data_IF_935307239754
#
_entry.id   IF_935307239754
#
_cell.length_a   1.000
_cell.length_b   1.000
_cell.length_c   1.000
_cell.angle_alpha   90.00
_cell.angle_beta   90.00
_cell.angle_gamma   90.00
#
_symmetry.space_group_name_H-M   'P 1'
#
loop_
_entity.id
_entity.type
_entity.pdbx_description
1 polymer ?
#
# COMPACT_ATOMS: atom_id res chain seq x y z
N UNK A 1 -22.39 6.56 12.28
CA UNK A 1 -23.24 5.69 11.94
C UNK A 1 -23.72 4.67 13.03
N UNK A 2 -24.44 4.31 14.14
CA UNK A 2 -23.85 3.08 15.13
C UNK A 2 -24.12 1.94 14.52
N UNK A 3 -23.11 1.08 14.58
CA UNK A 3 -23.18 -0.17 14.52
C UNK A 3 -24.38 -1.19 15.38
N UNK A 4 -25.39 -1.31 14.70
CA UNK A 4 -26.18 -2.35 14.89
C UNK A 4 -25.74 -3.70 14.89
N UNK A 5 -25.52 -4.18 16.06
CA UNK A 5 -24.92 -5.71 15.67
C UNK A 5 -26.12 -6.55 15.69
N UNK A 6 -26.87 -7.06 14.66
CA UNK A 6 -27.14 -8.30 14.48
C UNK A 6 -27.10 -9.55 14.51
N UNK A 7 -27.71 -10.13 15.43
CA UNK A 7 -27.47 -11.25 15.91
C UNK A 7 -27.10 -12.64 14.64
N UNK A 8 -26.20 -13.35 14.21
CA UNK A 8 -26.26 -14.12 13.25
C UNK A 8 -27.64 -14.91 12.73
N UNK A 9 -28.09 -15.20 12.28
CA UNK A 9 -28.87 -15.92 11.97
C UNK A 9 -28.62 -17.66 12.30
N UNK A 10 -29.60 -18.77 12.74
CA UNK A 10 -29.25 -19.72 13.18
C UNK A 10 -28.71 -21.15 12.52
N UNK A 11 -28.59 -20.22 10.57
CA UNK A 11 -28.31 -20.95 9.46
C UNK A 11 -27.31 -21.31 8.77
N UNK A 12 -26.00 -21.09 9.68
CA UNK A 12 -24.76 -21.38 8.93
C UNK A 12 -24.24 -21.85 9.89
N UNK A 13 -24.00 -23.72 9.55
CA UNK A 13 -23.52 -24.79 10.12
C UNK A 13 -22.12 -24.25 10.52
N UNK A 14 -22.25 -24.55 12.00
CA UNK A 14 -20.59 -24.68 12.59
C UNK A 14 -19.75 -25.34 12.57
N UNK A 15 -18.36 -24.59 12.18
CA UNK A 15 -17.18 -25.30 12.29
C UNK A 15 -16.73 -26.31 12.53
N UNK A 16 -16.84 -28.10 11.44
CA UNK A 16 -16.59 -28.95 12.45
C UNK A 16 -15.72 -29.17 13.52
N UNK A 17 -15.53 -29.38 15.01
CA UNK A 17 -14.91 -29.25 15.67
C UNK A 17 -13.66 -29.97 15.67
N UNK A 18 -13.33 -31.24 14.95
CA UNK A 18 -12.53 -32.12 14.53
C UNK A 18 -11.65 -31.62 13.17
N UNK A 19 -11.56 -30.20 12.74
CA UNK A 19 -10.97 -29.72 11.34
C UNK A 19 -9.70 -28.87 12.06
N UNK A 20 -8.77 -29.78 13.27
CA UNK A 20 -7.95 -29.39 13.98
C UNK A 20 -6.58 -29.39 12.87
N UNK A 21 -6.23 -28.43 12.40
CA UNK A 21 -4.49 -28.80 11.25
C UNK A 21 -3.94 -28.83 12.66
N UNK A 22 -2.70 -30.51 12.80
CA UNK A 22 -2.40 -30.70 13.68
C UNK A 22 -0.59 -29.92 13.46
N UNK A 23 -0.50 -29.16 12.86
CA UNK A 23 0.69 -29.07 12.45
C UNK A 23 1.02 -27.30 12.76
N UNK A 24 0.05 -26.47 13.43
CA UNK A 24 0.00 -24.81 13.52
C UNK A 24 1.71 -24.66 14.64
N UNK A 25 1.32 -23.63 14.46
CA UNK A 25 2.69 -22.81 15.11
C UNK A 25 2.03 -22.17 16.31
N UNK A 26 2.29 -21.98 17.74
CA UNK A 26 1.73 -21.78 18.79
C UNK A 26 1.08 -20.61 19.19
N UNK A 27 1.55 -19.56 18.26
CA UNK A 27 0.86 -18.18 18.01
C UNK A 27 0.05 -18.53 16.83
N UNK A 28 0.04 -19.44 16.50
CA UNK A 28 -1.38 -19.26 15.35
C UNK A 28 -2.62 -20.14 15.88
N UNK A 29 -2.51 -21.06 16.52
CA UNK A 29 -3.38 -22.10 17.08
C UNK A 29 -4.24 -21.35 17.91
N UNK A 30 -4.51 -20.18 18.38
CA UNK A 30 -5.21 -18.99 18.69
C UNK A 30 -6.41 -18.79 17.37
N UNK A 31 -6.56 -19.64 16.61
CA UNK A 31 -7.54 -19.63 15.34
C UNK A 31 -8.76 -20.31 15.60
N UNK A 32 -8.44 -21.36 16.50
CA UNK A 32 -9.27 -22.28 16.93
C UNK A 32 -10.09 -21.82 18.16
N UNK A 33 -9.98 -21.07 18.48
CA UNK A 33 -10.36 -20.07 19.82
C UNK A 33 -11.34 -18.92 19.42
N UNK A 34 -13.17 -19.15 19.04
CA UNK A 34 -13.73 -18.32 18.55
C UNK A 34 -13.53 -16.72 19.26
N UNK A 35 -13.27 -16.98 20.92
CA UNK A 35 -13.50 -15.43 21.76
C UNK A 35 -11.69 -14.52 21.61
N UNK A 36 -11.04 -15.74 21.07
CA UNK A 36 -9.50 -15.12 20.65
C UNK A 36 -9.43 -14.00 19.07
N UNK A 37 -10.30 -14.88 18.76
CA UNK A 37 -10.69 -13.75 17.07
C UNK A 37 -11.18 -12.93 17.79
N UNK A 38 -12.99 -13.12 18.02
CA UNK A 38 -13.29 -11.57 18.56
C UNK A 38 -12.97 -10.53 19.33
N UNK A 39 -11.92 -11.37 20.63
CA UNK A 39 -11.27 -10.03 21.44
C UNK A 39 -9.74 -9.20 19.82
N UNK A 40 -9.49 -10.11 19.05
CA UNK A 40 -8.59 -9.86 18.46
C UNK A 40 -9.33 -8.13 17.26
N UNK A 41 -10.35 -8.86 16.74
CA UNK A 41 -11.40 -7.77 15.93
C UNK A 41 -11.89 -6.62 16.56
N UNK A 42 -12.16 -6.94 17.85
CA UNK A 42 -12.63 -5.73 18.92
C UNK A 42 -11.98 -4.83 18.84
N UNK A 43 -10.50 -5.52 19.54
CA UNK A 43 -9.20 -4.87 19.94
C UNK A 43 -8.70 -3.98 18.51
N UNK A 44 -8.45 -4.71 17.68
CA UNK A 44 -8.23 -3.74 16.43
C UNK A 44 -9.55 -2.82 15.66
N UNK A 45 -9.92 -2.60 16.04
CA UNK A 45 -11.75 -1.65 15.47
C UNK A 45 -11.22 -0.54 16.84
N UNK A 46 -11.65 -0.57 18.01
CA UNK A 46 -11.43 0.20 18.83
C UNK A 46 -10.17 0.46 18.86
N UNK A 47 -9.24 0.43 18.38
CA UNK A 47 -7.54 0.97 18.22
C UNK A 47 -7.76 1.65 16.68
N UNK A 48 -8.46 1.17 16.01
CA UNK A 48 -8.68 2.63 14.63
C UNK A 48 -9.98 3.58 15.01
N UNK A 49 -10.44 3.44 15.75
CA UNK A 49 -11.67 4.57 16.21
C UNK A 49 -11.00 5.51 17.04
N UNK A 50 -9.86 5.40 18.12
CA UNK A 50 -8.86 6.09 18.76
C UNK A 50 -7.59 6.54 17.51
N UNK A 51 -7.26 5.99 16.34
CA UNK A 51 -6.61 6.99 15.12
C UNK A 51 -8.19 7.82 14.47
N UNK A 52 -9.28 7.30 14.38
CA UNK A 52 -9.76 7.92 13.72
C UNK A 52 -10.22 9.68 14.78
N UNK A 53 -10.42 9.63 15.69
CA UNK A 53 -10.45 10.66 16.63
C UNK A 53 -8.92 11.65 16.49
N UNK A 54 -7.80 10.89 17.02
CA UNK A 54 -6.63 11.50 16.81
C UNK A 54 -6.47 12.31 15.33
N UNK A 55 -6.86 11.49 14.41
CA UNK A 55 -6.73 12.20 13.08
C UNK A 55 -7.21 13.43 12.76
N UNK A 56 -8.93 13.71 13.51
CA UNK A 56 -9.82 14.54 13.45
C UNK A 56 -9.46 15.86 14.34
N UNK A 57 -8.58 15.95 15.46
CA UNK A 57 -7.94 16.46 16.16
C UNK A 57 -7.07 16.91 15.25
N UNK A 58 -5.91 16.52 14.45
CA UNK A 58 -4.36 16.62 13.97
C UNK A 58 -4.77 17.53 12.53
N UNK A 59 -6.37 17.24 12.30
CA UNK A 59 -6.28 17.97 10.74
C UNK A 59 -6.88 19.05 10.36
N UNK A 60 -7.25 19.81 12.06
CA UNK A 60 -7.27 21.15 12.44
C UNK A 60 -6.08 21.94 11.99
N UNK A 61 -5.94 23.22 11.09
CA UNK A 61 -4.68 24.03 11.21
C UNK A 61 -5.55 25.30 12.41
N UNK A 62 -4.08 25.06 13.39
CA UNK A 62 -4.07 25.98 14.76
C UNK A 62 -4.28 27.47 14.20
N UNK A 63 -5.59 27.88 13.87
CA UNK A 63 -6.16 29.46 13.85
C UNK A 63 -5.58 30.24 14.98
N UNK A 64 -4.25 30.33 15.45
CA UNK A 64 -3.61 31.21 16.10
C UNK A 64 -3.96 32.49 15.46
N UNK A 65 -4.70 33.67 16.19
CA UNK A 65 -3.94 35.13 16.50
C UNK A 65 -4.36 36.01 15.18
N UNK A 66 -5.56 36.10 14.24
CA UNK A 66 -5.85 37.28 14.42
C UNK A 66 -6.88 37.53 12.77
N UNK A 67 -8.20 37.77 13.72
CA UNK A 67 -9.05 38.74 13.18
C UNK A 67 -10.52 38.50 13.92
N UNK A 68 -10.55 39.83 13.92
CA UNK A 68 -12.00 39.92 14.65
C UNK A 68 -13.56 39.61 13.88
N UNK A 69 -14.64 38.84 14.79
CA UNK A 69 -15.81 38.67 13.95
C UNK A 69 -16.98 39.48 13.55
N UNK A 70 -17.03 39.65 12.56
CA UNK A 70 -18.31 40.61 12.02
C UNK A 70 -19.52 39.64 11.64
N UNK A 71 -20.34 39.03 12.50
CA UNK A 71 -21.72 39.03 12.05
C UNK A 71 -22.17 38.54 10.71
N UNK A 72 -22.21 37.33 10.68
CA UNK A 72 -23.95 37.10 10.47
C UNK A 72 -24.00 35.29 10.69
N UNK A 73 -25.41 36.19 11.49
CA UNK A 73 -25.82 35.27 12.62
C UNK A 73 -26.94 34.07 11.28
N UNK A 74 -26.81 32.74 11.22
CA UNK A 74 -28.22 31.87 11.07
C UNK A 74 -28.46 30.93 12.06
N UNK A 75 -29.65 31.08 12.68
CA UNK A 75 -30.08 30.13 13.69
C UNK A 75 -30.26 28.87 12.92
N UNK A 76 -30.03 27.95 13.09
CA UNK A 76 -30.38 26.28 13.73
C UNK A 76 -30.48 25.67 15.32
N UNK A 77 -31.30 25.45 16.29
CA UNK A 77 -31.56 24.59 17.24
C UNK A 77 -31.29 23.50 16.77
N UNK A 78 -30.69 22.41 17.58
CA UNK A 78 -30.97 21.48 18.57
C UNK A 78 -30.09 20.69 19.30
N UNK A 79 -30.60 20.12 20.53
CA UNK A 79 -29.83 19.75 21.41
C UNK A 79 -28.51 19.10 21.86
N UNK A 80 -28.10 19.25 23.12
CA UNK A 80 -27.17 19.28 23.82
C UNK A 80 -27.03 17.67 24.23
N UNK A 81 -25.62 17.06 24.83
CA UNK A 81 -25.73 16.61 25.98
C UNK A 81 -24.42 17.12 27.22
N UNK A 82 -24.56 17.29 28.37
CA UNK A 82 -23.71 17.64 29.09
C UNK A 82 -22.29 17.07 29.56
N UNK A 83 -21.47 17.99 30.08
CA UNK A 83 -20.26 17.67 30.87
C UNK A 83 -18.89 17.16 30.33
N UNK A 84 -18.00 17.95 30.59
CA UNK A 84 -17.03 17.62 31.32
C UNK A 84 -15.84 18.53 31.07
N UNK A 85 -15.63 19.57 32.07
CA UNK A 85 -14.61 20.65 31.63
C UNK A 85 -13.08 19.50 32.10
N UNK A 86 -11.69 19.60 32.07
CA UNK A 86 -10.44 20.15 32.37
C UNK A 86 -10.22 21.26 32.65
N UNK A 87 -9.35 21.72 33.65
CA UNK A 87 -9.00 23.15 33.71
C UNK A 87 -7.84 23.05 32.22
N UNK A 88 -7.86 24.21 31.70
CA UNK A 88 -6.22 24.91 31.03
C UNK A 88 -5.59 25.31 32.24
N UNK A 89 -4.49 24.93 32.45
CA UNK A 89 -3.18 25.95 33.04
C UNK A 89 -2.66 26.03 31.83
N UNK A 90 -2.43 27.63 31.54
CA UNK A 90 -1.41 28.04 30.88
C UNK A 90 -0.08 28.33 31.48
N UNK A 91 0.92 27.83 30.39
CA UNK A 91 2.45 27.83 30.18
C UNK A 91 2.82 28.18 28.40
N UNK A 92 3.35 29.54 28.88
CA UNK A 92 3.59 30.41 27.57
C UNK A 92 4.90 29.68 26.63
N UNK A 93 4.35 30.05 25.69
CA UNK A 93 5.79 30.65 24.38
C UNK A 93 6.67 29.46 25.12
N UNK A 94 7.53 28.92 24.30
CA UNK A 94 9.00 27.99 23.27
C UNK A 94 8.67 27.81 22.18
N UNK A 95 9.01 27.75 21.02
CA UNK A 95 8.92 26.77 19.74
C UNK A 95 9.86 25.24 20.18
N UNK A 96 8.86 24.62 20.13
CA UNK A 96 8.55 23.27 19.26
C UNK A 96 7.42 22.30 19.46
N UNK A 97 6.82 22.46 18.35
CA UNK A 97 5.99 21.30 18.11
C UNK A 97 5.95 20.16 18.54
N UNK A 98 5.90 19.26 19.41
CA UNK A 98 5.90 17.64 19.61
C UNK A 98 5.83 16.95 18.37
N UNK A 99 6.72 16.21 18.18
CA UNK A 99 6.45 15.15 17.15
C UNK A 99 5.63 13.94 16.84
N UNK A 100 4.48 14.05 18.01
CA UNK A 100 3.56 13.76 18.33
C UNK A 100 2.45 14.01 18.01
N UNK A 101 2.12 16.13 17.86
CA UNK A 101 0.95 16.33 17.41
C UNK A 101 0.82 16.20 15.98
N UNK A 102 1.35 15.82 15.26
CA UNK A 102 1.06 15.58 13.70
C UNK A 102 1.13 13.98 13.37
N UNK A 103 1.24 13.07 14.24
CA UNK A 103 1.45 11.62 13.52
C UNK A 103 0.78 10.82 12.53
N UNK A 104 -0.60 11.09 13.45
CA UNK A 104 -1.60 10.15 12.27
C UNK A 104 -2.25 11.64 11.50
N UNK A 105 -1.61 13.12 11.41
CA UNK A 105 -2.17 14.01 10.60
C UNK A 105 -2.52 13.53 8.89
N UNK A 106 -3.57 13.87 8.60
CA UNK A 106 -3.97 13.49 6.81
C UNK A 106 -4.12 14.93 6.21
N UNK A 107 -3.52 16.24 6.83
CA UNK A 107 -3.78 17.39 6.51
C UNK A 107 -3.02 17.68 4.91
N UNK A 108 -2.11 17.25 3.93
CA UNK A 108 -2.02 17.25 3.05
C UNK A 108 -2.94 16.59 2.18
N UNK A 109 -3.19 15.36 2.04
CA UNK A 109 -4.45 14.89 1.76
C UNK A 109 -6.38 16.30 1.39
N UNK A 110 -6.19 16.14 2.47
CA UNK A 110 -7.47 16.97 3.02
C UNK A 110 -7.79 18.82 2.48
N UNK A 111 -6.38 18.94 1.73
CA UNK A 111 -6.13 20.15 1.38
C UNK A 111 -7.34 20.20 -0.39
N UNK A 112 -8.33 21.55 -0.45
CA UNK A 112 -9.11 21.71 -1.25
C UNK A 112 -8.25 21.03 -2.49
N UNK A 113 -7.20 21.77 -3.00
CA UNK A 113 -6.46 21.07 -3.94
C UNK A 113 -5.70 19.70 -4.41
N UNK A 114 -6.31 19.16 -3.43
CA UNK A 114 -6.07 17.63 -3.74
C UNK A 114 -7.43 17.06 -3.63
N UNK A 115 -8.46 17.56 -3.26
CA UNK A 115 -9.56 16.69 -2.59
C UNK A 115 -9.90 16.36 -4.23
N UNK A 116 -9.94 16.54 -5.65
CA UNK A 116 -10.04 15.83 -7.04
C UNK A 116 -8.96 14.52 -7.45
N UNK A 117 -8.02 14.99 -6.72
CA UNK A 117 -7.42 13.71 -6.50
C UNK A 117 -7.50 12.28 -5.93
N UNK A 118 -8.23 12.71 -4.97
CA UNK A 118 -8.99 11.41 -3.75
C UNK A 118 -10.19 10.22 -4.70
N UNK A 119 -9.90 9.65 -4.75
CA UNK A 119 -11.52 8.93 -4.79
C UNK A 119 -12.06 8.54 -3.85
N UNK A 120 -11.71 8.32 -2.55
CA UNK A 120 -12.67 8.54 -1.47
C UNK A 120 -12.51 9.59 -0.68
N UNK A 121 -13.38 11.13 -0.36
CA UNK A 121 -13.48 12.08 0.89
C UNK A 121 -12.83 11.30 1.96
N UNK A 122 -13.28 10.30 1.94
CA UNK A 122 -13.18 9.89 4.10
C UNK A 122 -11.53 8.89 4.05
N UNK A 123 -10.73 8.51 2.78
CA UNK A 123 -9.15 8.02 2.75
C UNK A 123 -8.50 8.39 2.02
N UNK A 124 -7.81 9.16 3.20
CA UNK A 124 -6.21 10.30 2.65
C UNK A 124 -5.52 9.06 3.73
N UNK A 125 -4.16 9.69 3.26
CA UNK A 125 -2.79 9.43 3.45
C UNK A 125 -2.62 10.05 5.07
N UNK A 126 -1.78 9.09 5.65
CA UNK A 126 -0.95 9.81 6.60
C UNK A 126 0.21 10.70 6.05
N UNK A 127 0.11 11.86 6.78
CA UNK A 127 1.39 12.89 5.88
C UNK A 127 2.77 12.16 6.01
N UNK A 128 2.91 11.75 7.52
CA UNK A 128 4.24 10.69 7.85
C UNK A 128 4.68 10.37 6.78
N UNK A 129 3.94 9.16 6.42
CA UNK A 129 4.29 8.21 5.46
C UNK A 129 4.05 8.39 4.04
N UNK A 130 3.39 9.42 3.53
CA UNK A 130 2.43 9.55 1.97
C UNK A 130 3.83 9.64 0.92
N UNK A 131 3.33 9.01 -0.07
CA UNK A 131 4.23 8.91 -0.84
C UNK A 131 4.61 10.61 -2.22
N UNK A 132 5.57 10.88 -2.15
CA UNK A 132 5.87 11.94 -2.92
C UNK A 132 6.55 12.01 -3.87
N UNK A 133 5.66 12.06 -5.29
CA UNK A 133 6.08 11.84 -6.74
C UNK A 133 6.71 12.94 -7.57
N UNK A 134 8.27 12.81 -7.19
CA UNK A 134 9.29 13.72 -8.49
C UNK A 134 9.06 13.63 -9.92
N UNK A 135 8.05 14.26 -10.54
CA UNK A 135 7.59 13.55 -11.57
C UNK A 135 8.71 14.62 -12.87
N UNK A 136 10.23 14.24 -12.68
CA UNK A 136 11.25 14.53 -13.54
C UNK A 136 11.83 16.16 -12.81
N UNK A 137 11.30 16.33 -11.89
CA UNK A 137 11.58 18.17 -11.03
C UNK A 137 11.98 17.57 -10.03
N UNK A 138 13.76 17.58 -10.57
CA UNK A 138 14.89 17.64 -8.66
C UNK A 138 14.56 18.88 -8.01
N UNK A 139 13.81 20.08 -8.54
CA UNK A 139 14.01 21.47 -7.33
C UNK A 139 12.92 21.21 -6.30
N UNK A 140 11.83 20.41 -6.54
CA UNK A 140 10.50 20.53 -5.89
C UNK A 140 10.46 19.86 -4.37
N UNK A 141 10.60 20.58 -3.37
CA UNK A 141 11.05 19.78 -2.18
C UNK A 141 9.94 19.01 -1.56
N UNK A 142 8.51 19.00 -2.14
CA UNK A 142 7.09 18.44 -1.34
C UNK A 142 6.74 17.61 -2.23
N UNK A 143 7.46 17.23 -3.45
CA UNK A 143 6.70 16.35 -4.70
C UNK A 143 4.79 16.75 -5.14
N UNK A 144 4.84 15.96 -6.15
CA UNK A 144 3.54 15.91 -6.42
C UNK A 144 2.47 14.93 -5.49
N UNK A 145 1.14 15.54 -5.21
CA UNK A 145 0.38 14.49 -4.59
C UNK A 145 -0.34 13.71 -5.12
N UNK A 146 -0.32 12.54 -4.68
CA UNK A 146 -0.51 10.98 -4.61
C UNK A 146 -1.02 10.29 -3.50
N UNK A 147 -2.16 9.96 -3.49
CA UNK A 147 -3.11 9.64 -2.59
C UNK A 147 -2.37 7.81 -2.58
N UNK A 148 -1.56 7.44 -1.87
CA UNK A 148 -0.73 6.56 -1.16
C UNK A 148 0.33 6.58 0.02
N UNK A 149 0.90 5.16 0.48
CA UNK A 149 1.53 5.33 1.59
C UNK A 149 2.57 4.38 1.28
N UNK A 150 3.99 4.74 1.88
CA UNK A 150 4.74 3.56 2.04
C UNK A 150 4.08 2.96 3.05
N UNK A 151 4.60 1.45 3.15
CA UNK A 151 4.28 0.48 4.06
C UNK A 151 5.22 -0.23 4.22
N UNK A 152 5.78 -0.94 5.61
CA UNK A 152 6.66 -2.10 5.72
C UNK A 152 5.88 -3.19 6.12
N UNK A 153 6.09 -4.03 6.06
CA UNK A 153 5.87 -5.64 6.72
C UNK A 153 6.23 -5.51 8.04
N UNK A 154 5.39 -5.49 9.31
CA UNK A 154 6.00 -6.29 10.51
C UNK A 154 6.85 -6.99 10.53
N UNK A 155 6.90 -8.40 9.99
CA UNK A 155 7.73 -9.33 9.87
C UNK A 155 8.31 -9.87 9.27
N UNK A 156 7.78 -9.32 7.76
CA UNK A 156 8.24 -9.68 6.62
C UNK A 156 9.63 -8.81 6.01
N UNK A 157 9.23 -7.67 6.86
CA UNK A 157 10.58 -6.65 6.52
C UNK A 157 10.46 -6.15 5.38
N UNK A 158 9.24 -6.47 4.23
CA UNK A 158 9.39 -6.12 3.42
C UNK A 158 9.08 -4.64 2.68
N UNK A 159 9.03 -3.91 1.92
CA UNK A 159 8.75 -2.21 1.54
C UNK A 159 7.65 -2.66 0.73
N UNK A 160 6.47 -1.66 0.40
CA UNK A 160 5.29 -1.87 -0.14
C UNK A 160 4.82 -0.08 -0.74
N UNK A 161 4.18 0.24 -1.61
CA UNK A 161 3.43 1.78 -1.63
C UNK A 161 2.02 1.02 -1.61
N UNK A 162 1.68 1.47 -0.93
CA UNK A 162 -0.14 1.05 -0.66
C UNK A 162 -1.20 2.75 -1.21
N UNK A 163 -1.62 2.09 -2.43
CA UNK A 163 -2.36 3.42 -3.33
C UNK A 163 -3.50 2.88 -3.59
N UNK A 164 -4.29 4.19 -3.45
CA UNK A 164 -5.93 4.00 -4.25
C UNK A 164 -5.50 3.60 -5.96
N UNK A 165 -6.50 2.95 -6.03
CA UNK A 165 -6.30 2.68 -7.67
C UNK A 165 -6.46 3.97 -8.31
N UNK A 166 -5.86 4.18 -9.48
CA UNK A 166 -5.84 5.59 -10.40
C UNK A 166 -6.78 6.26 -10.60
N UNK A 167 -6.96 7.33 -10.53
CA UNK A 167 -8.19 8.29 -11.32
C UNK A 167 -8.33 8.68 -12.60
N UNK A 168 -8.87 9.31 -13.14
CA UNK A 168 -8.44 9.82 -14.97
C UNK A 168 -6.70 10.49 -14.48
N UNK A 169 -7.33 11.47 -13.65
CA UNK A 169 -6.70 12.12 -13.80
C UNK A 169 -5.15 12.41 -13.22
N UNK A 170 -4.99 11.47 -11.88
CA UNK A 170 -4.25 10.47 -11.02
C UNK A 170 -2.78 9.90 -12.10
N UNK A 171 -3.52 9.41 -13.16
CA UNK A 171 -2.61 7.85 -13.94
C UNK A 171 -1.49 8.42 -13.98
N UNK A 172 -1.12 9.68 -14.33
CA UNK A 172 0.37 10.22 -15.11
C UNK A 172 0.90 10.30 -13.71
N UNK A 173 0.70 10.81 -12.79
CA UNK A 173 0.95 10.58 -11.40
C UNK A 173 1.87 9.74 -10.83
N UNK A 174 0.68 8.64 -10.95
CA UNK A 174 0.42 7.32 -10.66
C UNK A 174 1.60 6.61 -11.03
N UNK A 175 1.97 6.79 -12.45
CA UNK A 175 3.05 5.73 -13.40
C UNK A 175 4.49 6.68 -13.25
N UNK A 176 4.42 8.04 -12.68
CA UNK A 176 5.35 8.42 -12.32
C UNK A 176 6.02 7.72 -11.65
N UNK A 177 5.59 7.24 -10.41
CA UNK A 177 6.43 6.55 -9.68
C UNK A 177 7.20 5.02 -10.29
N UNK A 178 6.94 4.78 -11.59
CA UNK A 178 7.63 4.01 -11.99
C UNK A 178 8.99 4.20 -12.46
N UNK A 179 9.33 5.58 -12.57
CA UNK A 179 9.98 6.26 -13.78
C UNK A 179 11.45 6.41 -12.71
N UNK A 180 10.89 7.71 -11.79
CA UNK A 180 11.67 7.98 -11.25
C UNK A 180 11.82 7.59 -9.52
N UNK A 181 13.48 7.70 -9.24
CA UNK A 181 13.56 7.30 -7.87
C UNK A 181 12.54 7.95 -6.96
N UNK A 182 12.00 7.11 -6.10
CA UNK A 182 10.59 7.48 -5.08
C UNK A 182 10.78 7.65 -4.06
N UNK A 183 10.99 9.13 -3.20
CA UNK A 183 11.70 9.59 -2.42
C UNK A 183 11.55 8.42 -0.95
N UNK A 184 12.01 7.71 -0.58
CA UNK A 184 11.56 6.72 0.88
C UNK A 184 11.78 7.61 2.21
N UNK A 185 10.18 8.04 2.78
CA UNK A 185 10.64 8.56 3.92
C UNK A 185 11.71 8.23 4.91
N UNK A 186 12.55 6.98 4.92
CA UNK A 186 13.91 7.42 5.54
C UNK A 186 14.73 7.38 4.36
N UNK A 187 15.47 9.14 4.32
CA UNK A 187 16.69 9.10 3.60
C UNK A 187 17.49 8.47 3.55
N UNK A 188 18.11 7.21 4.94
CA UNK A 188 18.99 6.66 4.70
C UNK A 188 18.62 5.04 3.52
N UNK A 189 17.66 5.04 2.98
CA UNK A 189 17.08 3.70 2.21
C UNK A 189 17.02 4.11 0.98
N UNK A 190 18.06 3.68 -0.18
CA UNK A 190 18.02 3.67 -1.46
C UNK A 190 17.80 3.04 -2.25
N UNK A 191 16.16 2.82 -1.76
CA UNK A 191 14.73 2.63 -2.51
C UNK A 191 15.17 2.54 -3.78
N UNK A 192 15.50 1.48 -4.96
CA UNK A 192 15.32 1.42 -6.11
C UNK A 192 13.27 1.49 -6.72
N UNK A 193 13.59 2.31 -7.84
CA UNK A 193 12.04 2.75 -8.31
C UNK A 193 11.23 1.59 -8.37
N UNK A 194 9.86 0.90 -7.97
CA UNK A 194 9.00 -0.01 -8.14
C UNK A 194 9.10 -0.23 -9.32
N UNK A 195 9.42 -1.75 -9.88
CA UNK A 195 9.29 -2.46 -10.87
C UNK A 195 7.92 -3.21 -11.17
N UNK A 196 6.59 -3.37 -10.10
CA UNK A 196 6.03 -4.23 -9.95
C UNK A 196 4.76 -3.73 -9.29
N UNK A 197 3.39 -3.87 -10.14
CA UNK A 197 2.06 -3.48 -9.79
C UNK A 197 1.34 -3.85 -9.46
N UNK A 198 0.52 -4.05 -8.35
CA UNK A 198 -0.43 -5.38 -7.87
C UNK A 198 -1.89 -4.72 -8.05
N UNK A 199 -2.81 -4.84 -8.98
CA UNK A 199 -3.74 -4.29 -8.89
C UNK A 199 -4.73 -5.69 -8.22
N UNK A 200 -5.67 -5.73 -7.16
CA UNK A 200 -6.44 -6.45 -6.66
C UNK A 200 -8.20 -5.91 -6.94
N UNK A 201 -8.64 -5.29 -7.72
CA UNK A 201 -9.37 -5.08 -8.18
C UNK A 201 -9.71 -4.82 -9.85
N UNK A 202 -10.81 -5.24 -10.09
CA UNK A 202 -11.53 -5.08 -11.94
C UNK A 202 -11.57 -3.85 -11.87
N UNK A 203 -11.09 -3.09 -13.17
CA UNK A 203 -11.79 -1.77 -13.38
C UNK A 203 -13.45 -1.24 -12.97
N UNK A 204 -14.30 -2.00 -13.15
CA UNK A 204 -15.29 -1.93 -12.76
C UNK A 204 -15.88 -3.28 -11.86
N UNK A 205 -16.60 -3.04 -10.93
CA UNK A 205 -17.08 -4.33 -9.97
C UNK A 205 -18.85 -3.66 -9.39
N UNK A 206 -19.84 -4.53 -9.34
CA UNK A 206 -21.11 -4.26 -9.08
C UNK A 206 -21.80 -2.47 -9.56
N UNK A 207 -20.93 -2.56 -11.15
CA UNK A 207 -21.68 -1.33 -11.59
C UNK A 207 -20.65 -0.15 -11.12
N UNK A 208 -20.04 -0.22 -10.43
CA UNK A 208 -19.28 1.18 -10.28
C UNK A 208 -18.09 0.86 -10.34
N UNK A 209 -17.10 2.17 -11.27
CA UNK A 209 -16.13 1.79 -11.41
C UNK A 209 -14.86 2.39 -9.90
N UNK A 210 -14.07 1.33 -10.14
CA UNK A 210 -13.25 0.95 -8.83
C UNK A 210 -11.77 1.26 -9.19
N UNK A 211 -11.40 1.22 -10.32
CA UNK A 211 -10.15 1.76 -10.89
C UNK A 211 -10.43 2.12 -12.65
N UNK A 212 -9.57 3.65 -12.71
CA UNK A 212 -9.35 3.78 -13.82
C UNK A 212 -8.07 3.13 -14.54
N UNK A 213 -8.36 2.65 -15.82
CA UNK A 213 -7.72 2.16 -16.72
C UNK A 213 -6.34 3.25 -16.89
N UNK A 214 -5.14 2.90 -16.48
CA UNK A 214 -3.88 2.99 -16.84
C UNK A 214 -3.05 2.73 -18.02
N UNK A 215 -3.13 1.91 -18.73
CA UNK A 215 -2.46 1.21 -19.45
C UNK A 215 -3.51 0.89 -20.85
N UNK A 216 -3.10 1.06 -22.27
CA UNK A 216 -4.27 0.03 -23.01
C UNK A 216 -4.17 -1.73 -22.53
N UNK A 217 -5.26 -1.81 -23.27
CA UNK A 217 -5.84 -3.60 -23.30
C UNK A 217 -5.68 -3.99 -24.06
N UNK A 218 -5.31 -4.19 -25.57
CA UNK A 218 -4.66 -4.67 -26.22
C UNK A 218 -3.03 -4.17 -26.59
N UNK A 219 -2.32 -5.93 -26.77
CA UNK A 219 -0.87 -5.47 -26.99
C UNK A 219 -0.32 -4.67 -28.03
N UNK A 220 0.24 -4.20 -27.86
CA UNK A 220 0.57 -3.11 -29.22
C UNK A 220 0.33 -2.03 -29.24
N UNK A 221 -0.48 -1.54 -28.79
CA UNK A 221 -0.99 -0.15 -28.61
C UNK A 221 -0.54 0.66 -27.30
N UNK A 222 -0.24 1.90 -27.65
CA UNK A 222 -0.64 3.28 -26.75
C UNK A 222 -1.24 3.52 -26.46
N UNK A 223 -0.98 4.66 -25.50
CA UNK A 223 -1.98 5.76 -24.56
C UNK A 223 -0.82 6.69 -24.65
N UNK A 224 -1.16 8.11 -24.53
CA UNK A 224 -0.33 9.07 -23.91
C UNK A 224 -1.08 9.61 -22.73
N UNK A 225 -0.30 9.57 -21.76
CA UNK A 225 -0.95 10.66 -20.39
C UNK A 225 -0.24 12.04 -20.30
N UNK A 226 -1.22 12.84 -20.18
CA UNK A 226 -0.47 14.18 -19.75
C UNK A 226 -0.84 14.42 -18.37
N UNK A 227 0.31 15.26 -17.64
CA UNK A 227 -0.13 16.15 -16.53
C UNK A 227 -1.04 16.73 -16.35
N UNK A 228 -1.72 16.69 -15.04
CA UNK A 228 -3.40 17.65 -14.63
C UNK A 228 -2.39 18.99 -14.46
N UNK A 229 -2.36 19.66 -15.97
CA UNK A 229 -2.82 21.04 -16.05
C UNK A 229 -2.63 21.51 -17.52
N UNK A 230 -2.83 21.17 -18.25
CA UNK A 230 -3.19 22.07 -19.48
C UNK A 230 -4.74 22.29 -20.27
N UNK A 231 -5.87 21.67 -19.28
CA UNK A 231 -7.25 23.09 -19.93
C UNK A 231 -8.15 22.93 -19.09
N UNK A 232 -7.42 23.27 -17.37
CA UNK A 232 -8.13 23.89 -16.08
C UNK A 232 -7.37 24.91 -15.78
N UNK A 233 -7.82 26.28 -15.61
CA UNK A 233 -7.91 27.66 -14.94
C UNK A 233 -6.25 28.01 -15.28
N UNK A 234 -6.84 29.66 -15.35
CA UNK A 234 -6.03 30.61 -15.60
C UNK A 234 -5.42 30.57 -13.77
N UNK A 235 -4.10 29.73 -13.83
CA UNK A 235 -3.13 29.99 -12.29
C UNK A 235 -2.35 30.22 -12.67
N UNK A 236 -1.43 31.20 -11.77
CA UNK A 236 -0.01 31.87 -12.12
C UNK A 236 0.72 31.04 -11.28
N UNK A 237 0.77 29.97 -11.45
CA UNK A 237 1.60 29.01 -11.17
C UNK A 237 2.92 28.20 -12.70
N UNK A 238 3.71 28.74 -12.09
CA UNK A 238 4.68 28.41 -13.37
C UNK A 238 5.32 26.94 -13.56
N UNK A 239 4.22 25.83 -13.30
CA UNK A 239 4.83 24.42 -13.32
C UNK A 239 4.21 23.51 -14.25
N UNK A 240 5.37 24.40 -15.99
CA UNK A 240 5.33 23.58 -16.83
C UNK A 240 5.99 21.80 -16.57
N UNK A 241 5.29 21.23 -16.13
CA UNK A 241 5.85 19.64 -16.09
C UNK A 241 5.77 19.55 -18.14
N UNK A 242 6.76 19.66 -18.97
CA UNK A 242 6.95 19.20 -20.48
C UNK A 242 6.64 18.35 -20.50
N UNK A 243 6.44 16.73 -20.02
CA UNK A 243 6.68 15.55 -19.90
C UNK A 243 5.56 15.01 -20.26
N UNK A 244 4.86 14.47 -21.59
CA UNK A 244 4.46 13.55 -21.18
C UNK A 244 5.04 11.97 -21.31
N UNK A 245 3.70 10.89 -20.79
CA UNK A 245 4.14 9.49 -20.69
C UNK A 245 3.58 8.73 -21.84
N UNK A 246 4.31 8.13 -22.75
CA UNK A 246 3.92 7.54 -23.69
C UNK A 246 4.08 6.08 -23.30
N UNK A 247 2.60 5.01 -22.98
CA UNK A 247 2.30 3.98 -21.95
C UNK A 247 2.09 2.94 -23.10
N UNK A 248 2.70 1.85 -22.87
CA UNK A 248 2.66 0.78 -24.60
C UNK A 248 2.15 -0.69 -23.94
N UNK A 249 1.04 -1.31 -23.89
CA UNK A 249 1.04 -2.55 -23.71
C UNK A 249 2.11 -3.01 -24.68
N UNK A 250 3.07 -4.14 -24.20
CA UNK A 250 3.91 -4.83 -24.88
C UNK A 250 3.66 -6.55 -24.50
N UNK A 251 3.05 -7.13 -23.77
CA UNK A 251 3.13 -8.44 -23.05
C UNK A 251 1.66 -8.76 -22.46
N UNK A 252 0.50 -9.37 -22.71
CA UNK A 252 -0.52 -9.87 -21.60
C UNK A 252 -0.68 -11.04 -21.82
N UNK A 253 -0.89 -12.06 -20.55
CA UNK A 253 -0.91 -13.04 -20.47
C UNK A 253 -1.83 -13.53 -19.07
N UNK A 254 -2.76 -14.41 -19.04
CA UNK A 254 -3.44 -15.45 -18.13
C UNK A 254 -2.54 -16.29 -17.49
N UNK A 255 -2.87 -16.21 -16.19
CA UNK A 255 -2.13 -17.06 -15.05
C UNK A 255 -3.09 -17.81 -14.28
N UNK A 256 -3.97 -19.02 -14.85
CA UNK A 256 -4.89 -19.63 -14.38
C UNK A 256 -4.82 -19.86 -12.97
N UNK A 257 -4.25 -20.26 -12.51
CA UNK A 257 -3.56 -20.98 -11.19
C UNK A 257 -3.78 -20.40 -10.39
N UNK A 258 -2.99 -19.06 -10.26
CA UNK A 258 -3.16 -17.55 -9.58
C UNK A 258 -4.39 -16.40 -10.09
N UNK A 259 -5.48 -16.91 -10.71
CA UNK A 259 -6.67 -16.18 -11.27
C UNK A 259 -5.91 -14.58 -11.88
N UNK A 260 -4.99 -14.69 -12.14
CA UNK A 260 -4.36 -13.56 -12.80
C UNK A 260 -4.11 -13.25 -14.16
N UNK A 261 -4.24 -11.74 -14.51
CA UNK A 261 -3.61 -11.17 -15.63
C UNK A 261 -2.39 -10.86 -15.52
N UNK A 262 -1.08 -11.29 -15.98
CA UNK A 262 -0.06 -10.51 -15.69
C UNK A 262 0.39 -9.81 -17.41
N UNK A 263 1.02 -8.54 -17.33
CA UNK A 263 0.93 -7.26 -18.52
C UNK A 263 2.24 -7.10 -18.49
N UNK A 264 2.92 -7.25 -19.21
CA UNK A 264 4.64 -6.21 -19.37
C UNK A 264 4.06 -4.69 -20.13
N UNK A 265 4.59 -3.93 -19.22
CA UNK A 265 4.40 -2.44 -20.06
C UNK A 265 5.28 -1.57 -20.20
N UNK A 266 5.44 -0.65 -21.39
CA UNK A 266 6.30 0.22 -21.35
C UNK A 266 6.18 1.30 -21.12
N UNK A 267 6.87 2.53 -19.99
CA UNK A 267 6.61 3.93 -20.35
C UNK A 267 7.98 4.30 -20.58
N UNK A 268 7.74 5.47 -21.47
CA UNK A 268 8.58 6.51 -22.54
C UNK A 268 8.13 8.05 -22.07
N UNK A 269 9.00 8.73 -21.31
CA UNK A 269 9.00 10.25 -20.87
C UNK A 269 9.20 11.04 -22.74
N UNK A 270 8.72 11.47 -23.21
CA UNK A 270 8.54 12.00 -24.66
C UNK A 270 8.15 13.99 -24.00
N UNK A 271 8.89 14.99 -24.70
CA UNK A 271 8.62 16.06 -24.64
C UNK A 271 7.20 16.44 -25.09
N UNK A 272 6.96 17.57 -24.58
CA UNK A 272 5.49 18.35 -25.44
C UNK A 272 5.62 18.51 -26.76
N UNK A 273 6.22 18.54 -27.01
CA UNK A 273 6.93 18.92 -28.67
C UNK A 273 6.95 18.02 -30.03
N UNK A 274 6.81 16.73 -29.09
CA UNK A 274 7.66 15.77 -29.95
C UNK A 274 5.82 15.23 -30.64
N UNK A 275 5.34 15.67 -31.76
CA UNK A 275 4.31 15.29 -31.99
C UNK A 275 5.00 14.25 -33.27
N UNK A 276 4.46 12.75 -33.00
CA UNK A 276 4.34 11.61 -33.60
C UNK A 276 5.33 11.32 -34.24
N UNK A 277 6.53 10.55 -33.63
CA UNK A 277 6.84 9.38 -34.39
C UNK A 277 6.09 8.45 -33.90
N UNK A 278 4.98 7.88 -34.91
CA UNK A 278 4.58 6.81 -34.67
C UNK A 278 5.97 5.20 -34.50
N UNK A 279 6.25 5.07 -33.81
CA UNK A 279 6.58 3.92 -33.64
C UNK A 279 6.25 2.51 -34.46
N UNK A 280 5.98 2.67 -35.70
CA UNK A 280 6.07 1.09 -36.00
C UNK A 280 6.57 0.24 -36.44
N UNK A 281 6.98 -0.85 -35.08
CA UNK A 281 7.80 -1.57 -35.48
C UNK A 281 7.75 -2.92 -36.63
N UNK A 282 7.57 -2.13 -37.76
CA UNK A 282 7.63 -2.61 -38.91
C UNK A 282 8.72 -1.59 -40.19
N UNK A 283 9.23 -1.25 -39.94
CA UNK A 283 10.21 -0.66 -40.99
C UNK A 283 11.59 -1.05 -40.71
N UNK A 284 12.73 -2.10 -40.99
CA UNK A 284 13.40 -2.45 -41.66
C UNK A 284 13.32 -2.23 -43.37
N UNK A 285 14.12 -0.83 -43.24
CA UNK A 285 14.27 -0.75 -44.78
C UNK A 285 15.17 0.57 -45.18
N UNK A 286 16.43 0.67 -45.04
CA UNK A 286 17.49 2.22 -45.48
C UNK A 286 16.85 2.86 -46.17
N UNK A 287 17.23 4.06 -45.13
CA UNK A 287 17.33 5.33 -45.61
C UNK A 287 18.66 6.01 -44.96
N UNK A 288 19.77 6.14 -45.17
CA UNK A 288 21.23 6.46 -44.73
C UNK A 288 20.45 8.35 -44.45
N UNK A 289 21.37 8.44 -43.35
CA UNK A 289 21.61 10.02 -42.63
C UNK A 289 20.39 10.55 -42.20
N UNK A 290 20.01 10.34 -40.48
CA UNK A 290 20.09 11.29 -39.61
C UNK A 290 20.57 10.70 -38.04
N UNK A 291 21.05 12.44 -37.43
CA UNK A 291 21.71 12.07 -36.25
C UNK A 291 20.68 11.54 -35.76
N UNK A 292 20.61 10.16 -35.11
CA UNK A 292 20.22 9.54 -34.74
C UNK A 292 20.51 10.34 -32.30
N UNK A 293 19.79 10.92 -32.28
CA UNK A 293 19.49 11.07 -31.03
C UNK A 293 19.40 9.85 -29.95
N UNK A 294 19.89 9.55 -28.91
CA UNK A 294 20.20 8.43 -28.07
C UNK A 294 18.91 8.16 -27.63
N UNK A 295 18.32 6.80 -28.16
CA UNK A 295 16.71 5.60 -27.76
C UNK A 295 16.36 6.74 -26.71
N UNK A 296 15.45 7.24 -26.29
CA UNK A 296 14.90 7.76 -25.05
C UNK A 296 15.06 6.57 -24.27
N UNK A 297 14.73 6.88 -22.97
CA UNK A 297 15.21 6.02 -22.10
C UNK A 297 13.81 5.14 -21.21
N UNK A 298 13.58 4.09 -21.85
CA UNK A 298 12.46 3.22 -21.88
C UNK A 298 12.47 2.81 -20.43
N UNK A 299 11.11 2.81 -19.97
CA UNK A 299 11.01 1.72 -18.46
C UNK A 299 10.00 1.16 -18.58
N UNK A 300 10.32 -0.08 -18.17
CA UNK A 300 9.27 -1.50 -17.87
C UNK A 300 9.03 -2.04 -16.96
N UNK A 301 7.77 -2.32 -16.59
CA UNK A 301 6.94 -2.53 -15.28
C UNK A 301 6.03 -3.59 -15.55
N UNK A 302 5.96 -4.99 -14.27
CA UNK A 302 5.27 -5.91 -14.43
C UNK A 302 3.75 -5.42 -13.88
N UNK A 303 2.49 -5.67 -14.46
CA UNK A 303 1.22 -5.66 -13.68
C UNK A 303 0.44 -6.46 -13.26
N UNK A 304 0.22 -7.07 -12.25
CA UNK A 304 -0.77 -8.22 -12.17
C UNK A 304 -1.63 -7.95 -12.00
N UNK A 305 -2.72 -8.33 -12.45
CA UNK A 305 -4.26 -7.98 -11.65
C UNK A 305 -4.53 -9.50 -11.14
N UNK A 306 -5.27 -9.26 -9.94
CA UNK A 306 -5.64 -10.52 -9.27
C UNK A 306 -7.37 -10.15 -9.61
N UNK A 307 -8.08 -11.42 -10.25
CA UNK A 307 -9.73 -10.90 -10.58
C UNK A 307 -10.65 -11.90 -9.88
N UNK A 308 -10.01 -12.64 -9.14
CA UNK A 308 -10.64 -13.21 -8.50
C UNK A 308 -10.99 -13.17 -6.76
N UNK A 309 -10.74 -12.14 -6.76
CA UNK A 309 -11.66 -11.09 -5.33
C UNK A 309 -12.69 -10.48 -5.54
N UNK A 310 -13.90 -11.09 -4.76
CA UNK A 310 -15.46 -10.48 -4.97
C UNK A 310 -15.10 -9.30 -4.44
N UNK A 311 -16.18 -8.65 -5.02
CA UNK A 311 -16.72 -7.15 -4.22
C UNK A 311 -17.74 -7.44 -2.89
N UNK A 312 -16.79 -6.34 -2.41
CA UNK A 312 -17.56 -6.53 -0.64
C UNK A 312 -17.10 -7.56 0.29
N UNK A 313 -16.67 -8.29 -0.56
CA UNK A 313 -16.75 -9.74 0.46
C UNK A 313 -15.01 -10.53 0.35
N UNK A 314 -14.91 -11.62 0.94
CA UNK A 314 -13.36 -12.01 0.73
C UNK A 314 -13.55 -13.34 -0.33
N UNK A 315 -12.55 -13.76 -0.35
CA UNK A 315 -12.59 -14.69 -1.82
C UNK A 315 -12.97 -16.33 -0.68
N UNK A 316 -13.59 -17.15 -1.94
CA UNK A 316 -14.07 -18.27 -1.85
C UNK A 316 -12.69 -19.42 -0.81
N UNK A 317 -13.24 -20.23 0.12
CA UNK A 317 -12.20 -21.22 0.49
C UNK A 317 -11.23 -22.08 -1.11
N UNK A 318 -12.55 -22.27 -1.92
CA UNK A 318 -12.00 -22.70 -3.39
C UNK A 318 -10.82 -21.63 -3.95
N UNK A 319 -11.51 -20.31 -4.08
CA UNK A 319 -10.59 -18.76 -4.49
C UNK A 319 -9.46 -19.00 -3.42
N UNK A 320 -9.06 -19.16 -2.15
CA UNK A 320 -8.11 -18.90 -1.85
C UNK A 320 -6.77 -19.61 -2.01
N UNK A 321 -6.75 -20.76 -2.70
CA UNK A 321 -5.91 -21.41 -2.61
C UNK A 321 -5.36 -20.19 -4.19
N UNK A 322 -5.64 -19.68 -5.15
CA UNK A 322 -5.52 -18.95 -6.01
C UNK A 322 -4.98 -17.89 -5.81
N UNK A 323 -5.28 -17.14 -4.48
CA UNK A 323 -4.73 -16.11 -3.71
C UNK A 323 -3.81 -16.83 -3.39
N UNK A 324 -3.26 -17.71 -3.20
CA UNK A 324 -1.84 -18.23 -2.30
C UNK A 324 -0.83 -18.30 -3.58
N UNK A 325 -1.25 -18.91 -4.58
CA UNK A 325 -0.48 -19.09 -5.98
C UNK A 325 0.11 -17.83 -6.44
N UNK A 326 -0.96 -17.01 -6.38
CA UNK A 326 -0.77 -15.38 -6.77
C UNK A 326 0.13 -14.49 -5.67
N UNK A 327 0.35 -14.90 -4.44
CA UNK A 327 1.58 -14.51 -3.27
C UNK A 327 2.76 -15.08 -4.35
N UNK A 328 2.43 -15.88 -3.93
CA UNK A 328 4.04 -16.83 -4.68
C UNK A 328 4.30 -16.31 -6.11
N UNK A 329 3.52 -16.37 -7.03
CA UNK A 329 3.86 -15.11 -8.12
C UNK A 329 3.99 -14.11 -8.08
N UNK A 330 3.57 -12.92 -7.50
CA UNK A 330 3.88 -11.57 -7.19
C UNK A 330 5.18 -11.93 -6.69
N UNK A 331 5.60 -12.60 -5.14
CA UNK A 331 7.17 -12.03 -5.07
C UNK A 331 7.98 -13.11 -5.94
N UNK A 332 7.78 -14.06 -6.83
CA UNK A 332 8.97 -14.63 -7.93
C UNK A 332 9.16 -13.18 -8.53
N UNK A 333 7.43 -12.73 -9.21
CA UNK A 333 8.03 -12.21 -10.49
C UNK A 333 8.52 -10.83 -10.03
N UNK A 334 8.72 -10.40 -9.03
CA UNK A 334 9.09 -8.67 -8.28
C UNK A 334 11.01 -8.61 -8.14
N UNK A 335 10.81 -10.01 -8.14
CA UNK A 335 12.76 -10.52 -7.62
C UNK A 335 13.02 -10.74 -8.97
N UNK A 336 12.97 -11.65 -10.27
CA UNK A 336 13.00 -11.46 -11.15
C UNK A 336 13.52 -10.47 -11.87
N UNK A 337 14.73 -10.36 -12.37
CA UNK A 337 14.93 -9.03 -13.08
C UNK A 337 14.47 -9.07 -14.45
N UNK A 338 13.77 -7.60 -14.62
CA UNK A 338 13.32 -7.87 -16.27
C UNK A 338 14.57 -7.41 -17.15
N UNK A 339 14.41 -8.16 -18.18
CA UNK A 339 15.59 -8.10 -19.21
C UNK A 339 16.02 -6.85 -19.71
N UNK A 340 15.09 -5.63 -19.61
CA UNK A 340 15.01 -4.56 -20.52
C UNK A 340 15.27 -3.42 -19.37
N UNK A 341 15.25 -3.48 -17.98
CA UNK A 341 15.80 -2.49 -17.01
C UNK A 341 16.93 -1.88 -17.10
N UNK A 342 16.74 -0.58 -17.15
CA UNK A 342 17.80 0.49 -17.36
C UNK A 342 19.22 -0.20 -16.42
N UNK A 343 20.34 -0.43 -16.20
CA UNK A 343 21.34 -0.77 -15.46
C UNK A 343 21.65 0.30 -14.31
N UNK A 344 21.49 1.46 -14.71
CA UNK A 344 21.43 2.45 -13.87
C UNK A 344 20.53 2.67 -12.81
N UNK A 345 19.43 1.47 -12.43
CA UNK A 345 18.44 1.95 -11.83
C UNK A 345 18.40 0.44 -11.06
N UNK A 346 18.93 -0.26 -11.12
CA UNK A 346 18.64 -1.83 -10.30
C UNK A 346 20.41 -2.20 -9.87
N UNK A 347 20.74 -1.95 -8.68
CA UNK A 347 21.23 -2.45 -7.51
C UNK A 347 20.68 -3.61 -6.46
N UNK A 348 18.96 -3.04 -6.33
CA UNK A 348 17.86 -3.83 -5.55
C UNK A 348 17.55 -5.12 -6.13
N UNK A 349 17.51 -6.20 -5.02
CA UNK A 349 17.07 -7.35 -5.57
C UNK A 349 15.78 -7.78 -5.56
N UNK A 350 15.07 -7.10 -4.49
CA UNK A 350 13.57 -7.23 -4.25
C UNK A 350 13.05 -5.55 -4.05
N UNK A 351 13.02 -4.64 -4.96
CA UNK A 351 12.05 -3.17 -5.21
C UNK A 351 10.91 -3.14 -3.93
N UNK A 352 10.22 -2.10 -3.80
CA UNK A 352 8.87 -2.03 -3.31
C UNK A 352 8.20 -2.39 -4.57
N UNK A 353 7.06 -2.91 -4.09
CA UNK A 353 5.80 -2.90 -5.05
C UNK A 353 4.92 -2.11 -4.85
N UNK A 354 4.22 -1.63 -5.77
CA UNK A 354 2.92 -0.64 -5.45
C UNK A 354 1.93 -2.00 -5.58
N UNK A 355 0.76 -1.48 -4.86
CA UNK A 355 -0.33 -2.31 -4.59
C UNK A 355 -1.68 -1.36 -4.37
N UNK A 356 -2.32 -2.26 -5.22
CA UNK A 356 -3.93 -1.11 -4.79
C UNK A 356 -5.09 -2.11 -5.07
N UNK A 357 -5.83 -1.56 -4.36
CA UNK A 357 -7.65 -2.53 -4.75
C UNK A 357 -8.01 -0.56 -5.25
N UNK A 358 -9.23 -0.36 -4.68
CA UNK A 358 -9.83 0.61 -4.79
C UNK A 358 -9.41 1.70 -4.44
N UNK A 359 -9.66 1.42 -2.82
CA UNK A 359 -9.02 2.68 -2.24
C UNK A 359 -8.07 2.36 -2.10
N UNK A 360 -7.12 1.27 -1.67
CA UNK A 360 -6.02 0.95 -1.46
C UNK A 360 -5.71 0.66 0.46
N UNK A 361 -6.56 -0.12 0.83
CA UNK A 361 -6.59 -0.19 2.31
C UNK A 361 -8.00 -1.51 2.62
N UNK A 362 -8.54 -2.05 2.08
CA UNK A 362 -8.96 -3.29 2.32
C UNK A 362 -8.19 -4.47 2.24
N UNK A 363 -8.47 -5.05 0.58
CA UNK A 363 -7.87 -5.58 0.00
C UNK A 363 -6.46 -5.68 -0.08
N UNK A 364 -5.89 -4.02 -0.71
CA UNK A 364 -4.29 -4.45 0.13
C UNK A 364 -3.88 -4.37 1.27
N UNK A 365 -4.49 -3.88 1.98
CA UNK A 365 -3.98 -4.53 3.45
C UNK A 365 -3.57 -5.62 4.21
N UNK A 366 -5.03 -6.08 3.63
CA UNK A 366 -4.95 -8.08 3.95
C UNK A 366 -3.89 -8.68 3.23
N UNK A 367 -4.17 -8.57 1.73
CA UNK A 367 -2.65 -8.99 0.85
C UNK A 367 -1.22 -8.66 1.55
N UNK A 368 -0.84 -7.43 1.81
CA UNK A 368 0.40 -7.09 2.58
C UNK A 368 0.53 -7.96 3.78
N UNK A 369 -0.43 -7.96 4.47
CA UNK A 369 -0.26 -8.74 5.98
C UNK A 369 -0.14 -10.39 5.57
N UNK A 370 -0.99 -10.98 4.98
CA UNK A 370 -0.72 -12.31 4.56
C UNK A 370 1.13 -12.42 3.65
N UNK A 371 1.39 -11.94 2.93
CA UNK A 371 2.95 -11.80 2.59
C UNK A 371 3.82 -11.52 3.53
N UNK A 372 3.31 -10.40 4.47
CA UNK A 372 4.32 -10.58 6.09
C UNK A 372 4.45 -11.54 6.35
N UNK A 373 2.90 -12.17 7.12
CA UNK A 373 3.68 -13.54 7.53
C UNK A 373 4.04 -14.96 6.67
N UNK A 374 3.83 -14.52 5.78
CA UNK A 374 3.69 -16.11 4.97
C UNK A 374 5.48 -15.74 4.52
N UNK A 375 6.42 -14.63 4.58
CA UNK A 375 7.35 -14.62 4.50
C UNK A 375 8.58 -14.47 5.70
N UNK A 376 7.43 -14.13 7.08
CA UNK A 376 8.18 -14.85 8.49
C UNK A 376 8.25 -16.01 8.91
N UNK A 377 7.35 -16.88 7.90
CA UNK A 377 7.02 -18.46 8.02
C UNK A 377 8.29 -19.32 6.99
N UNK A 378 8.76 -18.36 6.34
CA UNK A 378 9.82 -18.76 5.29
C UNK A 378 9.41 -19.28 3.75
N UNK A 379 7.66 -18.99 3.68
CA UNK A 379 7.25 -19.32 2.45
C UNK A 379 7.91 -18.36 1.35
N UNK A 380 7.63 -17.40 1.27
CA UNK A 380 8.06 -16.52 0.48
C UNK A 380 9.77 -15.73 0.81
N UNK A 381 10.41 -15.55 -0.36
CA UNK A 381 11.64 -15.47 -0.10
C UNK A 381 12.57 -14.09 0.55
N UNK A 382 13.28 -13.84 1.20
CA UNK A 382 13.29 -12.50 1.54
C UNK A 382 13.51 -12.83 3.44
N UNK A 383 14.09 -11.76 4.10
CA UNK A 383 14.61 -11.94 5.34
C UNK A 383 13.66 -11.82 6.38
N UNK A 384 13.13 -13.08 6.87
CA UNK A 384 12.75 -13.40 8.03
C UNK A 384 13.52 -13.36 9.01
N UNK A 385 13.82 -13.05 10.24
CA UNK A 385 14.14 -12.65 11.38
C UNK A 385 15.89 -12.68 11.42
N UNK A 386 16.85 -11.62 11.39
CA UNK A 386 17.82 -11.44 10.75
C UNK A 386 19.19 -12.16 11.88
N UNK A 387 19.42 -13.22 10.89
CA UNK A 387 20.56 -14.27 11.39
C UNK A 387 21.40 -14.98 10.36
N UNK A 388 21.86 -14.28 9.09
CA UNK A 388 22.91 -15.10 8.46
C UNK A 388 22.94 -13.98 6.75
N UNK A 389 23.98 -12.94 7.27
CA UNK A 389 24.74 -12.21 6.41
C UNK A 389 26.23 -11.86 7.08
N UNK A 390 27.23 -12.75 6.95
CA UNK A 390 28.71 -12.61 7.34
C UNK A 390 29.71 -13.87 6.96
N UNK A 391 29.87 -14.02 5.82
CA UNK A 391 31.29 -14.48 5.23
C UNK A 391 31.75 -16.22 5.43
N UNK A 392 31.60 -17.42 5.07
CA UNK A 392 33.01 -17.61 4.34
C UNK A 392 32.92 -18.74 3.17
N UNK A 393 33.38 -18.89 2.32
CA UNK A 393 33.81 -20.26 1.87
C UNK A 393 34.19 -20.96 2.55
N UNK A 394 34.02 -22.45 2.36
CA UNK A 394 34.69 -23.53 2.92
C UNK A 394 33.99 -24.83 3.13
N UNK A 395 34.35 -25.74 2.74
CA UNK A 395 34.30 -27.08 3.64
C UNK A 395 32.97 -27.85 4.31
N UNK A 396 32.17 -28.83 3.35
CA UNK A 396 31.73 -29.85 4.28
C UNK A 396 31.84 -30.46 5.89
N UNK A 397 30.44 -31.19 5.36
CA UNK A 397 29.72 -32.28 6.55
C UNK A 397 29.33 -31.51 8.21
N UNK A 398 28.27 -31.99 8.17
CA UNK A 398 27.76 -31.91 9.80
C UNK A 398 25.97 -31.67 9.86
N UNK A 399 25.36 -32.92 9.92
CA UNK A 399 23.72 -32.74 10.70
C UNK A 399 22.57 -31.44 10.76
N UNK A 400 21.94 -31.23 10.08
CA UNK A 400 20.90 -30.62 10.12
C UNK A 400 20.43 -30.67 11.51
N UNK A 401 20.03 -29.84 12.30
CA UNK A 401 19.19 -29.53 13.69
C UNK A 401 18.68 -28.14 13.29
N UNK A 402 17.05 -28.60 13.44
CA UNK A 402 16.29 -26.97 13.35
C UNK A 402 16.23 -26.14 14.54
N UNK A 403 16.17 -24.80 14.19
CA UNK A 403 16.61 -23.88 15.23
C UNK A 403 15.48 -24.00 15.56
N UNK A 404 15.19 -23.85 17.85
CA UNK A 404 14.04 -23.50 18.46
C UNK A 404 13.52 -22.04 18.51
N UNK A 405 12.78 -22.22 18.34
CA UNK A 405 12.41 -20.16 18.79
C UNK A 405 11.77 -20.34 20.16
N UNK A 406 12.64 -20.45 20.83
CA UNK A 406 12.37 -19.84 22.60
C UNK A 406 13.05 -18.86 23.43
N UNK A 407 14.01 -18.23 22.60
CA UNK A 407 14.52 -16.73 23.00
C UNK A 407 13.94 -15.51 22.84
N UNK A 408 13.14 -15.30 23.88
CA UNK A 408 12.80 -14.17 24.05
C UNK A 408 12.11 -12.89 22.90
N UNK A 409 11.44 -12.56 22.06
CA UNK A 409 10.78 -12.05 21.14
C UNK A 409 10.42 -10.66 21.36
N UNK A 410 11.05 -9.72 22.69
CA UNK A 410 11.30 -8.51 22.92
C UNK A 410 12.03 -7.91 22.73
N UNK A 411 13.39 -8.54 22.59
CA UNK A 411 14.52 -8.37 22.16
C UNK A 411 15.53 -7.80 21.05
N UNK A 412 15.07 -8.57 19.89
CA UNK A 412 15.00 -8.45 18.32
C UNK A 412 14.34 -8.45 17.42
N UNK A 413 14.28 -6.63 17.78
CA UNK A 413 13.31 -5.92 16.28
C UNK A 413 14.74 -4.96 16.03
N UNK A 414 15.12 -4.81 14.84
CA UNK A 414 16.37 -3.91 14.15
C UNK A 414 16.09 -2.47 14.65
N UNK A 415 17.03 -1.67 14.94
CA UNK A 415 16.87 -0.38 15.79
C UNK A 415 16.48 0.82 14.72
N UNK A 416 15.77 0.47 13.07
CA UNK A 416 15.53 1.18 12.53
C UNK A 416 13.59 1.06 12.25
N UNK A 417 12.86 0.66 13.32
CA UNK A 417 11.43 0.89 13.22
C UNK A 417 10.86 2.37 12.61
N UNK A 418 10.06 2.66 12.20
CA UNK A 418 9.65 4.32 11.48
C UNK A 418 9.04 4.41 13.25
N UNK A 419 9.07 5.99 13.59
CA UNK A 419 8.97 6.48 14.28
C UNK A 419 8.10 5.69 15.64
N UNK A 420 7.68 5.36 17.06
CA UNK A 420 7.43 4.99 17.52
C UNK A 420 6.01 4.74 17.89
N UNK A 421 5.18 4.09 17.50
CA UNK A 421 3.58 4.29 17.48
C UNK A 421 3.00 5.20 18.54
N UNK A 422 2.32 5.99 18.45
CA UNK A 422 1.74 6.27 19.67
C UNK A 422 0.41 5.62 19.93
N UNK A 423 0.02 4.45 19.18
CA UNK A 423 -0.63 3.76 20.36
C UNK A 423 -0.14 2.70 21.25
N UNK A 424 -0.90 2.73 23.09
CA UNK A 424 -0.11 1.49 23.51
C UNK A 424 -0.17 -0.03 23.24
N UNK A 425 0.82 -1.03 23.54
CA UNK A 425 0.80 -2.13 23.21
C UNK A 425 -0.52 -2.60 23.29
N UNK A 426 -0.87 -3.52 21.80
CA UNK A 426 -2.13 -4.45 22.29
C UNK A 426 -2.37 -5.07 23.42
N UNK A 427 -3.83 -5.57 23.16
CA UNK A 427 -4.00 -6.38 25.29
C UNK A 427 -3.37 -7.20 25.34
N UNK A 428 -3.22 -8.01 26.64
CA UNK A 428 -1.96 -8.54 26.97
C UNK A 428 -2.45 -10.14 26.30
N UNK A 429 -4.13 -10.76 26.00
CA UNK A 429 -4.18 -11.44 24.83
C UNK A 429 -3.88 -11.33 23.88
N UNK A 430 -3.53 -10.63 23.16
CA UNK A 430 -2.94 -10.42 22.05
C UNK A 430 -1.36 -10.50 21.85
N UNK A 431 -0.84 -10.06 22.48
CA UNK A 431 0.67 -10.04 22.69
C UNK A 431 1.44 -11.11 21.68
N UNK A 432 1.00 -12.38 21.75
CA UNK A 432 1.99 -13.06 20.60
C UNK A 432 0.38 -13.62 19.46
N UNK A 433 -0.20 -12.81 19.06
CA UNK A 433 -0.94 -12.64 17.95
C UNK A 433 -0.25 -11.71 17.12
N UNK A 434 0.72 -12.81 15.97
CA UNK A 434 1.23 -12.65 14.98
C UNK A 434 0.43 -10.93 14.02
N UNK A 435 -1.09 -11.84 13.77
CA UNK A 435 -1.79 -11.22 13.23
C UNK A 435 -2.37 -10.03 13.23
N UNK A 436 -2.69 -9.90 14.36
CA UNK A 436 -3.37 -8.49 15.16
C UNK A 436 -2.17 -7.74 15.02
N UNK A 437 -1.34 -7.95 15.92
CA UNK A 437 0.21 -7.57 15.14
C UNK A 437 0.35 -6.53 13.90
N UNK A 438 0.53 -7.44 13.14
CA UNK A 438 1.07 -6.92 11.75
C UNK A 438 -0.68 -6.18 11.40
N UNK A 439 -1.97 -6.43 11.29
CA UNK A 439 -2.81 -5.39 10.93
C UNK A 439 -2.85 -4.24 11.35
N UNK A 440 -2.70 -3.87 12.78
CA UNK A 440 -2.16 -3.00 13.96
C UNK A 440 -1.01 -1.89 13.01
N UNK A 441 0.28 -2.52 13.46
CA UNK A 441 0.83 -1.74 12.33
C UNK A 441 1.02 -1.53 11.03
N UNK A 442 -0.08 -2.05 9.68
CA UNK A 442 -0.09 -1.72 9.14
C UNK A 442 -0.98 -0.34 8.85
N UNK A 443 -1.76 -0.35 9.62
CA UNK A 443 -2.78 0.49 10.27
C UNK A 443 -2.25 1.82 10.74
N UNK A 444 -0.94 1.56 11.53
CA UNK A 444 -0.10 2.99 11.73
C UNK A 444 0.45 3.37 10.60
N UNK A 445 0.83 2.92 9.36
CA UNK A 445 1.60 3.46 8.07
C UNK A 445 0.43 3.88 7.02
N UNK A 446 -0.58 3.56 7.11
CA UNK A 446 -2.40 3.65 6.09
C UNK A 446 -3.33 3.34 6.75
N UNK A 447 -4.07 4.62 7.07
CA UNK A 447 -5.18 4.12 7.98
C UNK A 447 -6.54 3.66 7.52
N UNK A 448 -6.83 2.54 8.00
CA UNK A 448 -7.56 1.88 8.14
C UNK A 448 -7.33 0.42 7.12
N UNK A 449 -5.98 -0.17 6.88
CA UNK A 449 -5.96 -1.46 6.35
C UNK A 449 -6.63 -2.82 7.26
N UNK A 450 -6.73 -3.38 5.96
CA UNK A 450 -7.44 -4.44 6.74
C UNK A 450 -8.52 -4.14 6.80
N UNK A 451 -9.85 -3.50 6.15
CA UNK A 451 -11.33 -2.16 6.26
C UNK A 451 -11.88 -2.90 7.44
N UNK A 452 -12.64 -4.42 7.00
CA UNK A 452 -13.54 -4.96 7.52
C UNK A 452 -12.99 -6.33 8.42
N UNK A 453 -13.78 -6.57 9.04
CA UNK A 453 -13.83 -7.76 10.37
C UNK A 453 -14.01 -9.52 9.02
N UNK A 454 -14.56 -9.47 8.09
CA UNK A 454 -14.35 -10.81 7.10
C UNK A 454 -13.17 -10.65 6.70
N UNK A 455 -12.29 -9.55 6.33
CA UNK A 455 -11.02 -9.62 5.78
C UNK A 455 -9.84 -9.82 6.58
N UNK A 456 -10.04 -9.47 7.67
CA UNK A 456 -9.04 -9.86 9.19
C UNK A 456 -9.31 -11.14 9.23
N UNK A 457 -10.32 -11.82 9.59
CA UNK A 457 -10.57 -13.31 9.49
C UNK A 457 -10.04 -13.81 8.60
N UNK A 458 -9.70 -13.41 7.04
CA UNK A 458 -9.22 -13.88 5.75
C UNK A 458 -7.75 -14.18 5.69
N UNK A 459 -7.30 -13.00 6.65
CA UNK A 459 -5.60 -13.32 7.07
C UNK A 459 -5.37 -14.39 7.86
N UNK A 460 -6.02 -14.60 8.59
CA UNK A 460 -6.22 -16.07 9.80
C UNK A 460 -6.28 -16.95 9.14
N UNK A 461 -7.27 -17.32 8.21
CA UNK A 461 -7.88 -18.50 7.58
C UNK A 461 -6.56 -18.91 6.57
N UNK A 462 -6.04 -18.17 5.56
CA UNK A 462 -5.33 -18.25 4.60
C UNK A 462 -3.59 -18.42 5.14
N UNK A 463 -3.14 -17.55 6.29
CA UNK A 463 -2.01 -17.87 7.23
C UNK A 463 -1.69 -19.33 7.39
N UNK A 464 -3.23 -19.83 8.49
CA UNK A 464 -3.37 -21.12 8.95
C UNK A 464 -3.35 -22.30 7.86
N UNK A 465 -3.66 -22.03 6.99
CA UNK A 465 -3.85 -22.98 5.54
C UNK A 465 -2.91 -23.15 4.70
N UNK A 466 -2.05 -22.02 4.95
CA UNK A 466 -0.52 -22.51 4.78
C UNK A 466 0.65 -22.90 5.66
N UNK A 467 0.65 -22.54 6.98
CA UNK A 467 1.07 -22.90 7.86
C UNK A 467 0.92 -24.53 8.39
N UNK A 468 -0.56 -24.95 7.77
CA UNK A 468 -0.83 -26.39 8.25
C UNK A 468 -0.76 -27.45 7.05
N UNK A 469 -0.65 -26.82 6.24
CA UNK A 469 0.09 -27.74 4.96
C UNK A 469 1.39 -28.26 5.38
N UNK A 470 2.65 -28.05 5.57
CA UNK A 470 3.73 -27.74 6.42
C UNK A 470 4.21 -28.99 7.05
#
# INVERSE_FOLDING_TARGET
>A
MKLSFETPSPSQPNPNPNCQMPNLPSWLQSIYNPTHIRSALVSLAEREDIRIGLRQVQSIPNRSTADNPQNHGYNHSESQPKSASPARSAAAENGNASSTDSYYSVYTGSLPENGHRNRYVDILPYDRTRVRVRAGEAEVQEGEYLNANWVREKFGGKWWIASQAPLRNTAYTFLSLILDKTEHPHNNYNSSSPRTIVQLTQNIEGGRRKAHPYFPDTVGQTIVLVPDDIDTIQSTSTRTNKFKLKVTLLNREKVPEACCVKSTVSVIRTASDDEGEEDTAASQSLSSHSSSSPPKPRTTFTHLLFYAWPDHSVPTPADRAALVEFIHLVDKVNRDALPDLNPNLNSDSDPPIIVNCSAGIGRTGSFVAMNSLLRYGGFLAGHGPAGSAGHNHGTENGSTSSPSPESDVSSMIPDSTPATTLMPPLPANLSRDLIAQEIDSLRDQRPGMVQRPEQAVLVYEVVAEVYGRR
#
